data_IF_247598986217
#
_entry.id   IF_247598986217
#
_cell.length_a   1.000
_cell.length_b   1.000
_cell.length_c   1.000
_cell.angle_alpha   90.00
_cell.angle_beta   90.00
_cell.angle_gamma   90.00
#
_symmetry.space_group_name_H-M   'P 1'
#
loop_
_entity.id
_entity.type
_entity.pdbx_description
1 polymer ?
#
# COMPACT_ATOMS: atom_id res chain seq x y z
N UNK A 1 18.51 7.96 -6.80
CA UNK A 1 18.84 7.93 -5.53
C UNK A 1 17.48 9.13 -4.54
N UNK A 2 17.66 9.84 -5.09
CA UNK A 2 16.22 11.01 -4.49
C UNK A 2 15.14 10.56 -4.34
N UNK A 3 14.76 10.24 -5.68
CA UNK A 3 13.23 9.57 -5.90
C UNK A 3 12.76 8.72 -4.65
N UNK A 4 13.87 7.93 -4.52
CA UNK A 4 13.92 6.16 -4.09
C UNK A 4 13.17 6.66 -2.21
N UNK A 5 14.36 7.76 -1.77
CA UNK A 5 14.38 8.30 -0.23
C UNK A 5 12.80 8.93 -0.31
N UNK A 6 12.44 9.68 -1.46
CA UNK A 6 11.16 10.16 -1.08
C UNK A 6 9.83 9.26 -1.23
N UNK A 7 9.66 8.44 -2.40
CA UNK A 7 8.83 6.99 -2.16
C UNK A 7 8.64 6.79 -0.73
N UNK A 8 10.08 6.32 -0.31
CA UNK A 8 10.31 5.28 0.73
C UNK A 8 9.44 6.09 2.11
N UNK A 9 9.50 7.51 2.21
CA UNK A 9 9.64 8.44 3.27
C UNK A 9 7.71 8.53 3.15
N UNK A 10 6.89 8.84 1.75
CA UNK A 10 5.19 8.79 1.53
C UNK A 10 4.51 7.61 1.60
N UNK A 11 5.71 6.57 2.03
CA UNK A 11 4.88 5.42 2.60
C UNK A 11 4.56 5.33 3.76
N UNK A 12 6.14 5.71 4.59
CA UNK A 12 6.08 6.15 5.96
C UNK A 12 4.90 7.16 6.25
N UNK A 13 4.93 8.35 6.08
CA UNK A 13 3.65 8.84 5.86
C UNK A 13 2.33 8.56 5.85
N UNK A 14 2.46 8.06 5.13
CA UNK A 14 0.79 6.66 4.81
C UNK A 14 0.35 5.82 6.08
N UNK A 15 1.44 5.21 6.39
CA UNK A 15 1.32 4.06 7.02
C UNK A 15 1.36 4.78 8.36
N UNK A 16 1.71 5.87 8.80
CA UNK A 16 2.03 6.35 10.03
C UNK A 16 -0.10 7.33 9.90
N UNK A 17 -0.13 7.97 8.87
CA UNK A 17 -1.36 8.18 9.32
C UNK A 17 -2.69 7.41 9.68
N UNK A 18 -2.80 6.02 8.80
CA UNK A 18 -3.33 5.64 9.04
C UNK A 18 -3.43 4.42 10.64
N UNK A 19 -2.10 4.16 11.07
CA UNK A 19 -1.76 3.48 12.58
C UNK A 19 -2.15 4.80 13.79
N UNK A 20 -1.26 6.10 12.86
CA UNK A 20 -1.05 6.63 13.86
C UNK A 20 -2.55 7.95 14.26
N UNK A 21 -3.32 8.34 12.84
CA UNK A 21 -4.39 9.01 12.96
C UNK A 21 -5.47 8.21 13.25
N UNK A 22 -5.44 6.87 12.58
CA UNK A 22 -7.31 6.58 12.19
C UNK A 22 -6.58 4.77 12.75
N UNK A 23 -6.63 4.37 14.04
CA UNK A 23 -6.36 3.06 14.64
C UNK A 23 -7.29 2.24 14.48
N UNK A 24 -8.75 2.60 14.00
CA UNK A 24 -9.35 1.83 14.34
C UNK A 24 -9.86 1.28 12.53
N UNK A 25 -9.48 2.01 11.26
CA UNK A 25 -9.39 1.93 10.46
C UNK A 25 -8.57 0.85 10.12
N UNK A 26 -7.35 0.87 10.82
CA UNK A 26 -6.22 0.12 10.35
C UNK A 26 -6.61 -1.15 11.37
N UNK A 27 -7.10 -1.43 12.47
CA UNK A 27 -7.55 -2.79 12.86
C UNK A 27 -8.56 -3.50 11.50
N UNK A 28 -9.66 -3.04 11.43
CA UNK A 28 -10.19 -3.10 10.38
C UNK A 28 -9.78 -3.92 8.88
N UNK A 29 -8.58 -3.20 8.56
CA UNK A 29 -8.34 -3.23 7.61
C UNK A 29 -7.44 -5.10 7.94
N UNK A 30 -6.97 -4.79 9.02
CA UNK A 30 -6.06 -6.14 9.28
C UNK A 30 -6.93 -7.29 9.45
N UNK A 31 -8.38 -7.05 10.08
CA UNK A 31 -9.19 -7.95 10.47
C UNK A 31 -9.86 -8.43 8.91
N UNK A 32 -10.19 -7.78 7.97
CA UNK A 32 -10.29 -7.88 6.76
C UNK A 32 -9.51 -8.92 6.17
N UNK A 33 -7.74 -8.32 6.42
CA UNK A 33 -6.95 -9.39 5.73
C UNK A 33 -6.89 -11.28 6.50
N UNK A 34 -7.00 -10.84 7.33
CA UNK A 34 -7.46 -12.18 7.86
C UNK A 34 -8.35 -12.72 7.61
N UNK A 35 -9.59 -12.49 7.12
CA UNK A 35 -10.44 -12.81 6.44
C UNK A 35 -10.28 -13.45 5.22
N UNK A 36 -9.69 -12.97 4.32
CA UNK A 36 -9.38 -13.04 2.79
C UNK A 36 -8.49 -14.29 3.02
N UNK A 37 -9.44 -14.92 1.84
CA UNK A 37 -8.60 -16.21 1.15
C UNK A 37 -6.63 -15.82 0.85
N UNK A 38 -5.85 -17.20 1.01
CA UNK A 38 -4.56 -16.56 0.44
C UNK A 38 -4.18 -16.39 -1.22
N UNK A 39 -5.50 -16.61 -1.86
CA UNK A 39 -5.56 -16.75 -3.41
C UNK A 39 -6.09 -15.23 -3.56
N UNK A 40 -7.05 -14.82 -3.00
CA UNK A 40 -7.71 -13.35 -3.74
C UNK A 40 -6.59 -12.26 -2.55
N UNK A 41 -5.79 -12.28 -1.87
CA UNK A 41 -4.70 -11.47 -0.99
C UNK A 41 -3.33 -11.57 -2.18
N UNK A 42 -2.95 -13.05 -2.70
CA UNK A 42 -1.91 -12.68 -3.93
C UNK A 42 -2.43 -12.15 -4.91
N UNK A 43 -3.46 -12.65 -5.75
CA UNK A 43 -3.96 -11.79 -7.22
C UNK A 43 -4.40 -10.07 -6.77
N UNK A 44 -5.02 -10.08 -5.50
CA UNK A 44 -5.28 -8.85 -5.14
C UNK A 44 -3.61 -7.47 -5.24
N UNK A 45 -2.59 -8.51 -4.31
CA UNK A 45 -1.76 -7.85 -4.22
C UNK A 45 -1.12 -7.74 -5.58
N UNK A 46 -0.91 -8.77 -6.24
CA UNK A 46 -0.09 -8.62 -7.97
C UNK A 46 -0.98 -7.84 -8.44
N UNK A 47 -1.82 -6.91 -8.52
CA UNK A 47 -3.10 -6.22 -9.57
C UNK A 47 -2.48 -4.95 -9.08
N UNK A 48 -2.40 -4.60 -7.55
CA UNK A 48 -1.79 -3.31 -6.70
C UNK A 48 -0.43 -3.17 -7.25
N UNK A 49 0.54 -3.87 -7.48
CA UNK A 49 1.84 -4.11 -7.79
C UNK A 49 1.92 -3.53 -9.28
N UNK A 50 0.46 -4.59 -9.99
CA UNK A 50 0.89 -3.80 -11.51
C UNK A 50 0.60 -2.38 -11.78
N UNK A 51 -0.60 -2.16 -10.88
CA UNK A 51 -0.92 -0.53 -10.49
C UNK A 51 0.05 0.23 -10.61
N UNK A 52 0.40 0.02 -9.02
CA UNK A 52 1.83 0.93 -8.49
C UNK A 52 2.53 1.20 -10.04
N UNK A 53 3.40 0.22 -10.54
CA UNK A 53 4.26 0.07 -11.32
C UNK A 53 4.07 0.78 -12.72
N UNK A 54 2.37 0.49 -13.09
CA UNK A 54 1.82 1.60 -14.17
C UNK A 54 1.69 3.37 -13.92
N UNK A 55 1.64 3.45 -12.51
CA UNK A 55 1.44 4.99 -12.22
C UNK A 55 2.52 5.49 -12.13
N UNK A 56 3.75 4.77 -11.65
CA UNK A 56 5.04 4.83 -11.79
C UNK A 56 5.80 4.98 -12.84
N UNK A 57 5.61 4.79 -13.77
CA UNK A 57 5.59 4.57 -15.20
C UNK A 57 5.19 5.98 -15.71
N UNK A 58 3.79 6.06 -15.90
CA UNK A 58 3.09 6.99 -16.34
C UNK A 58 3.69 8.47 -15.74
N UNK A 59 3.87 8.52 -14.31
CA UNK A 59 4.87 10.02 -14.07
C UNK A 59 5.87 10.46 -13.87
N UNK A 60 7.03 9.29 -14.93
CA UNK A 60 7.71 9.13 -14.92
C UNK A 60 8.55 9.29 -16.73
N UNK A 61 7.70 8.82 -17.49
CA UNK A 61 7.86 8.71 -18.84
C UNK A 61 7.28 9.83 -19.30
#
# INVERSE_FOLDING_TARGET
MRDFLGALGLVFVIEGLIYGGFPSLARKLASNVLEMSDNTLRYGGLAAVAIGVGIVWLARG
#
